data_IF_598203849254
#
_entry.id   IF_598203849254
#
_cell.length_a   1.000
_cell.length_b   1.000
_cell.length_c   1.000
_cell.angle_alpha   90.00
_cell.angle_beta   90.00
_cell.angle_gamma   90.00
#
_symmetry.space_group_name_H-M   'P 1'
#
loop_
_entity.id
_entity.type
_entity.pdbx_description
1 polymer ?
#
# COMPACT_ATOMS: atom_id res chain seq x y z
N UNK A 1 19.76 2.80 -12.45
CA UNK A 1 18.61 2.39 -11.53
C UNK A 1 19.00 1.70 -10.03
N UNK A 2 18.36 2.18 -9.28
CA UNK A 2 18.59 1.86 -7.60
C UNK A 2 17.17 1.58 -7.14
N UNK A 3 17.35 0.06 -6.86
CA UNK A 3 15.74 -0.33 -6.34
C UNK A 3 15.89 -0.27 -5.02
N UNK A 4 14.67 0.13 -4.36
CA UNK A 4 14.27 0.24 -2.71
C UNK A 4 12.86 -0.69 -2.28
N UNK A 5 13.04 -1.65 -1.53
CA UNK A 5 12.45 -2.24 -0.90
C UNK A 5 11.58 -1.14 0.19
N UNK A 6 9.84 -1.28 0.49
CA UNK A 6 9.91 -0.59 1.27
C UNK A 6 8.34 -1.41 1.86
N UNK A 7 8.52 -1.26 3.09
CA UNK A 7 7.25 -2.14 4.16
C UNK A 7 6.67 -0.84 4.92
N UNK A 8 5.32 -0.68 4.43
CA UNK A 8 4.02 0.21 5.05
C UNK A 8 3.19 -0.41 5.68
N UNK A 9 2.81 -0.03 6.38
CA UNK A 9 1.77 -0.26 7.86
C UNK A 9 0.81 0.77 7.47
N UNK A 10 -0.46 0.42 7.09
CA UNK A 10 -1.22 1.66 6.97
C UNK A 10 -3.17 1.14 7.70
N UNK A 11 -3.27 2.16 8.55
CA UNK A 11 -4.90 2.08 9.35
C UNK A 11 -5.51 3.05 8.06
N UNK A 12 -6.58 2.62 7.17
CA UNK A 12 -7.46 3.38 6.86
C UNK A 12 -8.69 2.31 6.30
N UNK A 13 -9.59 3.38 6.43
CA UNK A 13 -10.98 2.09 5.39
C UNK A 13 -10.42 1.94 4.10
N UNK A 14 -11.84 0.94 3.70
CA UNK A 14 -11.25 0.02 2.57
C UNK A 14 -11.18 0.97 1.05
N UNK A 15 -12.03 2.68 1.24
CA UNK A 15 -12.07 3.25 -0.28
C UNK A 15 -10.87 4.21 -0.25
N UNK A 16 -10.07 4.05 0.86
CA UNK A 16 -9.16 5.36 1.15
C UNK A 16 -7.56 4.02 0.86
N UNK A 17 -7.40 2.93 1.69
CA UNK A 17 -6.58 2.65 0.76
C UNK A 17 -6.49 1.96 -0.85
N UNK A 18 -7.77 1.64 -1.36
CA UNK A 18 -8.00 1.47 -2.71
C UNK A 18 -7.53 2.49 -3.85
N UNK A 19 -7.97 3.99 -3.29
CA UNK A 19 -7.47 5.07 -3.60
C UNK A 19 -5.92 5.61 -3.91
N UNK A 20 -5.22 4.96 -2.54
CA UNK A 20 -3.87 4.88 -2.19
C UNK A 20 -3.53 3.89 -3.22
N UNK A 21 -3.77 2.86 -3.66
CA UNK A 21 -3.07 1.48 -4.44
C UNK A 21 -2.86 2.76 -5.83
N UNK A 22 -4.68 3.06 -6.31
CA UNK A 22 -4.98 3.30 -7.38
C UNK A 22 -3.97 4.89 -7.73
N UNK A 23 -3.80 5.68 -6.59
CA UNK A 23 -2.80 6.96 -7.14
C UNK A 23 -1.01 6.21 -7.33
N UNK A 24 -0.88 5.13 -7.25
CA UNK A 24 0.45 4.47 -7.57
C UNK A 24 0.77 4.40 -8.86
N UNK A 25 0.01 4.54 -9.63
CA UNK A 25 -0.35 4.36 -10.62
C UNK A 25 0.71 5.34 -11.82
N UNK A 26 -0.21 6.40 -11.27
CA UNK A 26 0.79 8.20 -11.70
C UNK A 26 1.59 8.39 -10.82
N UNK A 27 2.60 7.82 -10.36
CA UNK A 27 3.51 7.73 -9.37
C UNK A 27 4.99 8.06 -10.45
N UNK A 28 6.10 9.11 -10.58
CA UNK A 28 7.18 9.40 -11.37
C UNK A 28 8.23 8.30 -11.11
N UNK A 29 7.72 6.89 -10.60
CA UNK A 29 8.86 5.45 -10.52
C UNK A 29 7.90 4.44 -10.95
N UNK A 30 8.60 3.40 -11.60
CA UNK A 30 7.79 2.13 -11.34
C UNK A 30 7.50 1.69 -10.07
N UNK A 31 6.57 1.26 -9.65
CA UNK A 31 6.15 0.79 -8.73
C UNK A 31 5.45 -0.65 -8.93
N UNK A 32 5.99 -1.34 -8.15
CA UNK A 32 5.63 -2.91 -8.04
C UNK A 32 5.23 -3.47 -6.77
N UNK A 33 3.97 -3.27 -6.34
CA UNK A 33 3.36 -4.38 -5.13
C UNK A 33 3.56 -5.68 -5.35
N UNK A 34 4.22 -6.22 -4.21
CA UNK A 34 4.79 -7.28 -3.96
C UNK A 34 4.15 -8.20 -3.19
N UNK A 35 3.38 -7.50 -2.16
CA UNK A 35 2.41 -8.19 -1.15
C UNK A 35 1.23 -7.37 -0.58
N UNK A 36 0.09 -7.61 -0.05
CA UNK A 36 -1.26 -6.91 0.14
C UNK A 36 -1.83 -7.71 1.39
N UNK A 37 -1.26 -7.60 2.38
CA UNK A 37 -2.17 -8.59 3.74
C UNK A 37 -3.24 -7.56 3.95
N UNK A 38 -3.94 -7.66 4.33
CA UNK A 38 -5.52 -6.84 4.80
C UNK A 38 -5.81 -7.24 5.93
N UNK A 39 -5.99 -6.72 7.42
CA UNK A 39 -7.29 -7.23 8.82
C UNK A 39 -8.18 -6.21 9.07
N UNK A 40 -9.17 -7.12 9.47
CA UNK A 40 -10.47 -5.99 9.33
C UNK A 40 -10.46 -6.13 11.07
N UNK A 41 -10.07 -5.09 11.87
CA UNK A 41 -10.65 -4.47 12.96
C UNK A 41 -11.66 -4.69 13.39
N UNK A 42 -12.48 -5.96 13.95
CA UNK A 42 -13.91 -5.85 14.25
C UNK A 42 -14.19 -5.01 15.69
N UNK A 43 -13.11 -4.39 16.25
CA UNK A 43 -13.63 -3.73 17.72
C UNK A 43 -13.79 -2.19 17.09
N UNK A 44 -13.35 -2.11 16.19
CA UNK A 44 -12.97 -0.54 15.37
C UNK A 44 -13.91 -0.78 13.86
N UNK A 45 -15.13 -0.84 13.71
CA UNK A 45 -15.50 -0.52 12.86
C UNK A 45 -15.19 1.15 11.85
N UNK A 46 -15.20 1.37 10.45
CA UNK A 46 -14.84 0.12 9.54
C UNK A 46 -13.56 0.80 9.33
N UNK A 47 -12.74 0.41 10.04
CA UNK A 47 -11.03 0.81 9.88
C UNK A 47 -10.81 -0.84 9.58
N UNK A 48 -9.41 -0.86 8.40
CA UNK A 48 -8.59 -1.52 8.43
C UNK A 48 -7.38 -1.70 8.11
N UNK A 49 -6.37 -2.48 8.78
CA UNK A 49 -5.08 -2.52 9.49
C UNK A 49 -4.17 -3.65 8.33
N UNK A 50 -3.99 -2.86 7.24
CA UNK A 50 -3.01 -2.66 5.86
C UNK A 50 -1.45 -3.01 5.70
N UNK A 51 -0.71 -4.34 5.62
CA UNK A 51 0.82 -4.11 5.44
C UNK A 51 0.72 -4.79 3.84
N UNK A 52 1.72 -3.23 3.59
CA UNK A 52 1.80 -3.34 2.12
C UNK A 52 3.48 -3.24 1.77
N UNK A 53 3.63 -4.10 0.91
CA UNK A 53 5.41 -4.92 0.16
C UNK A 53 5.58 -3.84 -0.53
N UNK A 54 5.94 -2.88 -1.10
CA UNK A 54 6.24 -2.54 -2.35
C UNK A 54 7.72 -2.17 -2.83
N UNK A 55 8.00 -2.69 -3.71
CA UNK A 55 9.50 -2.43 -4.55
C UNK A 55 9.15 -1.21 -5.33
N UNK A 56 10.35 -0.37 -5.39
CA UNK A 56 10.58 1.16 -6.22
C UNK A 56 11.23 1.11 -6.78
N UNK A 57 11.65 1.37 -7.95
CA UNK A 57 12.84 1.19 -8.89
C UNK A 57 12.78 2.49 -9.32
N UNK A 58 13.75 3.36 -9.20
CA UNK A 58 14.01 4.44 -9.88
C UNK A 58 15.03 4.83 -10.93
N UNK A 59 14.70 4.93 -12.04
CA UNK A 59 15.69 5.14 -13.69
C UNK A 59 17.16 5.88 -13.05
#
# INVERSE_FOLDING_TARGET
MKEVSLVMEVESDYDSLKKFVTSSKNFPAVITIQSLETLRNEKILPKLESRLHIKVVVL
#
